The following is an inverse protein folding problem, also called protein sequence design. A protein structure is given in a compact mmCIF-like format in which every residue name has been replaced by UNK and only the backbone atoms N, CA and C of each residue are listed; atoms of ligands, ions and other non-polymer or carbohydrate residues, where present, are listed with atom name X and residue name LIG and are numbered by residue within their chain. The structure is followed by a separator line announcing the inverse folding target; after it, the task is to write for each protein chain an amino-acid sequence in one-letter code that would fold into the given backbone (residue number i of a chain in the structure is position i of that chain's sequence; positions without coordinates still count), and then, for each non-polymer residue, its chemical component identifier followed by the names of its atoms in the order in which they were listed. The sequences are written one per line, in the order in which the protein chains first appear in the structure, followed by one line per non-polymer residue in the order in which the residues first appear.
data_IF_879603257566
#
_entry.id   IF_879603257566
#
_cell.length_a   1.000
_cell.length_b   1.000
_cell.length_c   1.000
_cell.angle_alpha   90.00
_cell.angle_beta   90.00
_cell.angle_gamma   90.00
#
_symmetry.space_group_name_H-M   'P 1'
#
loop_
_entity.id
_entity.type
_entity.pdbx_description
1 polymer ?
#
# COMPACT_ATOMS: atom_id res chain seq x y z
N UNK A 1 -53.06 29.04 -17.31
CA UNK A 1 -51.90 29.56 -17.72
C UNK A 1 -50.93 29.45 -16.08
N UNK A 2 -51.45 29.48 -15.41
CA UNK A 2 -50.53 29.22 -13.97
C UNK A 2 -49.91 27.65 -14.33
N UNK A 3 -51.22 27.33 -14.39
CA UNK A 3 -50.74 25.23 -14.20
C UNK A 3 -49.32 24.85 -15.53
N UNK A 4 -49.84 25.71 -16.79
CA UNK A 4 -49.20 25.76 -18.10
C UNK A 4 -47.74 25.68 -17.64
N UNK A 5 -47.31 26.77 -16.55
CA UNK A 5 -46.08 27.49 -16.60
C UNK A 5 -45.39 27.07 -15.65
N UNK A 6 -46.37 25.89 -14.05
CA UNK A 6 -45.53 25.11 -13.30
C UNK A 6 -45.14 23.89 -13.99
N UNK A 7 -45.84 23.19 -14.84
CA UNK A 7 -45.67 21.79 -15.86
C UNK A 7 -44.18 22.47 -16.18
N UNK A 8 -44.03 22.98 -17.15
CA UNK A 8 -43.02 24.12 -17.69
C UNK A 8 -41.84 23.78 -16.86
N UNK A 9 -41.85 24.48 -15.77
CA UNK A 9 -40.67 24.94 -14.79
C UNK A 9 -40.33 23.66 -14.11
N UNK A 10 -41.20 22.81 -14.12
CA UNK A 10 -41.16 21.40 -13.02
C UNK A 10 -40.29 20.59 -13.98
N UNK A 11 -40.65 20.45 -15.52
CA UNK A 11 -39.78 19.77 -16.87
C UNK A 11 -38.67 20.30 -16.90
N UNK A 12 -38.30 21.58 -17.06
CA UNK A 12 -36.64 22.89 -16.75
C UNK A 12 -36.17 21.69 -15.68
N UNK A 13 -36.63 21.68 -14.32
CA UNK A 13 -35.91 21.28 -13.04
C UNK A 13 -35.29 19.68 -13.50
N UNK A 14 -36.05 19.10 -13.78
CA UNK A 14 -35.76 17.64 -13.94
C UNK A 14 -34.72 17.57 -14.85
N UNK A 15 -35.23 18.18 -16.34
CA UNK A 15 -34.28 18.10 -17.50
C UNK A 15 -32.40 18.65 -16.69
N UNK A 16 -32.64 19.81 -15.95
CA UNK A 16 -31.50 20.17 -15.13
C UNK A 16 -30.87 18.76 -14.38
N UNK A 17 -31.85 18.41 -13.48
CA UNK A 17 -31.50 17.38 -12.78
C UNK A 17 -30.96 16.40 -13.60
N UNK A 18 -31.42 15.82 -14.34
CA UNK A 18 -31.08 14.76 -15.02
C UNK A 18 -29.33 14.92 -16.11
N UNK A 19 -29.04 16.08 -16.17
CA UNK A 19 -28.31 16.62 -16.78
C UNK A 19 -27.03 16.97 -16.05
N UNK A 20 -27.10 17.10 -14.90
CA UNK A 20 -26.03 17.58 -13.40
C UNK A 20 -25.67 15.91 -13.45
N UNK A 21 -26.97 15.35 -12.76
CA UNK A 21 -26.50 13.85 -13.02
C UNK A 21 -25.72 12.90 -14.30
N UNK A 22 -25.83 12.99 -15.27
CA UNK A 22 -25.38 12.30 -15.99
C UNK A 22 -23.58 13.19 -16.42
N UNK A 23 -23.64 14.57 -16.19
CA UNK A 23 -22.44 15.40 -16.22
C UNK A 23 -21.36 14.66 -15.29
N UNK A 24 -21.71 14.68 -14.02
CA UNK A 24 -21.16 14.12 -12.88
C UNK A 24 -20.58 12.88 -13.28
N UNK A 25 -21.37 11.75 -13.76
CA UNK A 25 -21.33 10.18 -13.92
C UNK A 25 -20.31 10.22 -15.02
N UNK A 26 -20.28 10.63 -16.19
CA UNK A 26 -19.15 10.87 -17.40
C UNK A 26 -17.93 12.02 -16.85
N UNK A 27 -17.75 12.69 -15.74
CA UNK A 27 -16.71 12.93 -14.99
C UNK A 27 -15.77 11.79 -14.45
N UNK A 28 -16.91 11.08 -13.37
CA UNK A 28 -16.34 10.28 -12.84
C UNK A 28 -15.87 9.19 -13.51
N UNK A 29 -16.06 8.75 -14.71
CA UNK A 29 -15.74 7.78 -15.63
C UNK A 29 -14.22 8.33 -16.17
N UNK A 30 -14.35 9.48 -16.40
CA UNK A 30 -12.94 9.64 -17.50
C UNK A 30 -11.88 9.73 -16.28
N UNK A 31 -12.60 10.40 -15.31
CA UNK A 31 -10.93 10.43 -13.75
C UNK A 31 -10.89 8.97 -13.33
N UNK A 32 -11.70 7.70 -13.51
CA UNK A 32 -11.53 6.75 -13.17
C UNK A 32 -10.34 6.11 -14.48
N UNK A 33 -10.78 6.32 -15.79
CA UNK A 33 -9.82 6.14 -16.88
C UNK A 33 -8.63 6.69 -16.76
N UNK A 34 -8.52 7.91 -17.13
CA UNK A 34 -7.20 8.47 -16.54
C UNK A 34 -5.98 7.96 -15.79
N UNK A 35 -6.89 7.54 -14.33
CA UNK A 35 -6.18 6.97 -13.24
C UNK A 35 -5.67 4.93 -13.48
N UNK A 36 -6.35 5.03 -14.14
CA UNK A 36 -6.01 3.73 -14.38
C UNK A 36 -5.24 3.64 -15.73
N UNK A 37 -5.42 4.75 -16.47
CA UNK A 37 -3.97 4.46 -17.58
C UNK A 37 -2.72 5.01 -16.79
N UNK A 38 -2.69 6.14 -16.44
CA UNK A 38 -1.66 6.26 -15.18
C UNK A 38 -0.67 4.99 -14.44
N UNK A 39 -1.64 4.13 -13.87
CA UNK A 39 -1.40 2.80 -13.23
C UNK A 39 -1.04 1.94 -13.95
N UNK A 40 -1.58 1.61 -15.29
CA UNK A 40 -0.89 0.73 -16.39
C UNK A 40 0.73 1.48 -16.50
N UNK A 41 1.08 2.58 -17.01
CA UNK A 41 2.28 3.09 -17.27
C UNK A 41 3.23 2.42 -16.35
N UNK A 42 2.87 2.94 -15.17
CA UNK A 42 3.74 2.06 -13.90
C UNK A 42 4.12 0.93 -13.26
N UNK A 43 2.89 0.07 -13.61
CA UNK A 43 2.73 -1.36 -13.72
C UNK A 43 3.60 -2.13 -14.64
N UNK A 44 3.38 -1.62 -15.98
CA UNK A 44 4.56 -1.85 -17.46
C UNK A 44 5.43 -1.51 -16.92
N UNK A 45 6.07 -0.48 -16.27
CA UNK A 45 7.18 0.40 -16.13
C UNK A 45 7.86 -1.23 -15.05
N UNK A 46 7.28 -1.47 -14.07
CA UNK A 46 7.96 -2.56 -13.39
C UNK A 46 7.68 -2.99 -13.71
N UNK A 47 7.13 -4.33 -14.29
CA UNK A 47 6.94 -5.52 -14.48
C UNK A 47 8.05 -5.49 -15.82
N UNK A 48 8.35 -4.32 -17.40
CA UNK A 48 9.79 -4.46 -17.39
C UNK A 48 10.76 -4.49 -16.83
N UNK A 49 11.18 -3.54 -15.85
CA UNK A 49 12.13 -3.94 -15.08
C UNK A 49 12.21 -5.64 -13.93
N UNK A 50 11.21 -5.67 -13.68
CA UNK A 50 10.83 -7.58 -13.02
C UNK A 50 11.80 -8.26 -13.65
N UNK A 51 11.33 -8.28 -14.86
CA UNK A 51 11.90 -9.20 -15.82
C UNK A 51 12.58 -9.50 -16.52
N UNK A 52 13.70 -7.76 -16.59
CA UNK A 52 14.98 -7.88 -17.04
C UNK A 52 15.97 -7.45 -16.66
N UNK A 53 15.66 -7.67 -14.99
CA UNK A 53 16.82 -7.47 -14.26
C UNK A 53 17.20 -8.74 -12.87
N UNK A 54 18.46 -9.29 -12.88
CA UNK A 54 18.50 -10.40 -12.38
C UNK A 54 19.27 -9.83 -10.56
N UNK A 55 19.01 -10.41 -9.45
CA UNK A 55 19.99 -9.86 -8.56
C UNK A 55 21.20 -10.27 -8.79
N UNK A 56 22.50 -10.32 -7.85
CA UNK A 56 23.80 -11.01 -8.50
C UNK A 56 24.59 -11.03 -6.79
N UNK A 57 23.62 -10.43 -6.14
CA UNK A 57 24.32 -10.61 -4.47
C UNK A 57 22.93 -10.49 -3.64
N UNK A 58 23.40 -10.89 -2.60
CA UNK A 58 22.25 -11.08 -1.84
C UNK A 58 21.17 -9.99 -1.27
N UNK A 59 21.36 -8.92 -2.04
CA UNK A 59 20.73 -7.39 -0.88
C UNK A 59 20.05 -7.23 -2.37
N UNK A 60 20.53 -8.00 -3.56
CA UNK A 60 20.05 -7.41 -4.92
C UNK A 60 19.19 -8.54 -5.13
N UNK A 61 18.96 -9.67 -4.61
CA UNK A 61 18.10 -10.68 -5.03
C UNK A 61 17.06 -10.49 -4.04
N UNK A 62 17.29 -10.37 -2.73
CA UNK A 62 15.97 -10.34 -1.82
C UNK A 62 15.08 -8.71 -2.74
N UNK A 63 16.01 -7.17 -2.79
CA UNK A 63 15.02 -6.15 -3.15
C UNK A 63 14.32 -6.74 -4.60
N UNK A 64 15.30 -7.78 -5.50
CA UNK A 64 14.09 -8.30 -6.80
C UNK A 64 13.03 -8.80 -6.70
N UNK A 65 12.90 -9.27 -5.72
CA UNK A 65 11.71 -10.68 -4.72
C UNK A 65 10.64 -9.68 -4.28
N UNK A 66 11.11 -8.98 -3.95
CA UNK A 66 10.07 -7.84 -2.89
C UNK A 66 9.52 -6.80 -3.89
N UNK A 67 10.28 -5.99 -4.98
CA UNK A 67 9.69 -5.94 -6.22
C UNK A 67 8.65 -6.54 -7.41
N UNK A 68 9.06 -8.03 -7.02
CA UNK A 68 8.18 -9.16 -7.80
C UNK A 68 7.09 -9.53 -7.10
N UNK A 69 6.92 -9.45 -5.56
CA UNK A 69 5.68 -9.51 -4.98
C UNK A 69 5.17 -8.08 -5.31
N UNK A 70 5.60 -6.89 -5.23
CA UNK A 70 4.57 -5.68 -5.48
C UNK A 70 4.28 -5.70 -7.09
N UNK A 71 4.63 -6.25 -8.17
CA UNK A 71 4.72 -6.21 -9.49
C UNK A 71 3.60 -7.29 -9.06
N UNK A 72 3.04 -8.50 -8.79
CA UNK A 72 1.99 -9.42 -8.69
C UNK A 72 0.80 -8.58 -7.89
N UNK A 73 1.29 -8.11 -6.54
CA UNK A 73 0.12 -7.07 -5.80
C UNK A 73 -0.82 -6.54 -6.70
N UNK A 74 0.13 -5.48 -7.63
CA UNK A 74 -0.22 -4.80 -8.71
C UNK A 74 -0.86 -4.83 -9.62
N UNK A 75 -0.53 -5.92 -10.17
CA UNK A 75 -1.55 -6.66 -11.03
C UNK A 75 -2.63 -6.60 -10.88
N UNK A 76 -2.91 -7.66 -9.78
CA UNK A 76 -4.29 -8.22 -9.31
C UNK A 76 -4.93 -6.96 -8.96
N UNK A 77 -4.52 -5.81 -8.44
CA UNK A 77 -5.05 -4.62 -7.67
C UNK A 77 -5.71 -4.31 -9.12
N UNK A 78 -4.86 -3.78 -10.02
CA UNK A 78 -5.19 -3.29 -11.33
C UNK A 78 -6.19 -3.97 -12.08
N UNK A 79 -6.23 -6.04 -12.33
CA UNK A 79 -7.73 -5.95 -12.25
C UNK A 79 -8.95 -5.53 -12.05
N UNK A 80 -8.73 -5.38 -10.64
CA UNK A 80 -10.10 -5.34 -9.75
C UNK A 80 -10.80 -3.91 -9.44
N UNK A 81 -9.50 -2.69 -9.57
CA UNK A 81 -10.09 -1.23 -9.72
C UNK A 81 -11.05 -0.94 -10.21
N UNK A 82 -11.91 -0.29 -9.58
CA UNK A 82 -13.43 0.00 -10.31
C UNK A 82 -13.05 1.96 -9.38
N UNK A 83 -12.50 2.39 -8.91
CA UNK A 83 -12.84 3.43 -8.46
C UNK A 83 -11.42 3.96 -8.48
N UNK A 84 -11.35 5.74 -8.66
CA UNK A 84 -10.36 6.47 -8.91
C UNK A 84 -9.26 5.96 -7.77
N UNK A 85 -9.46 5.89 -6.86
CA UNK A 85 -8.61 5.89 -5.29
C UNK A 85 -7.85 4.67 -5.27
N UNK A 86 -8.34 3.50 -6.05
CA UNK A 86 -8.40 1.75 -6.37
C UNK A 86 -6.93 2.13 -7.29
N UNK A 87 -7.08 2.82 -8.34
CA UNK A 87 -6.50 3.10 -9.51
C UNK A 87 -5.15 3.72 -8.88
N UNK A 88 -5.09 4.43 -8.01
CA UNK A 88 -4.59 5.22 -7.64
C UNK A 88 -3.72 4.72 -6.12
N UNK A 89 -4.26 3.39 -5.56
CA UNK A 89 -3.62 2.47 -4.76
C UNK A 89 -2.62 1.56 -5.74
N UNK A 90 -3.07 1.28 -6.52
CA UNK A 90 -2.21 0.20 -7.90
C UNK A 90 -0.84 0.84 -7.92
N UNK A 91 -0.90 2.27 -8.41
CA UNK A 91 0.41 3.20 -8.79
C UNK A 91 0.64 3.16 -7.50
N UNK A 92 0.91 3.83 -7.04
CA UNK A 92 1.55 3.32 -5.45
C UNK A 92 2.18 2.31 -5.20
N UNK A 93 1.17 1.06 -5.09
CA UNK A 93 2.17 -0.31 -5.17
C UNK A 93 3.28 -0.56 -6.23
N UNK A 94 2.88 -0.11 -7.00
CA UNK A 94 3.52 -0.18 -8.74
C UNK A 94 5.57 0.94 -8.16
N UNK A 95 5.03 1.79 -7.69
CA UNK A 95 6.17 2.54 -7.47
C UNK A 95 6.73 2.43 -6.41
N UNK A 96 6.05 1.36 -5.20
CA UNK A 96 6.78 0.78 -4.21
C UNK A 96 7.55 -0.62 -4.83
N UNK A 97 7.40 -0.99 -5.95
CA UNK A 97 7.99 -2.18 -6.15
C UNK A 97 9.38 -1.78 -7.27
N UNK A 98 8.75 0.05 -8.00
CA UNK A 98 10.30 0.62 -8.76
C UNK A 98 11.49 0.78 -7.64
N UNK A 99 11.16 1.28 -6.25
CA UNK A 99 11.57 1.86 -5.42
C UNK A 99 12.50 0.56 -4.96
N UNK A 100 12.74 -0.22 -4.98
CA UNK A 100 12.77 -1.79 -5.19
C UNK A 100 13.89 -2.28 -5.89
N UNK A 101 13.09 -1.91 -7.21
CA UNK A 101 13.84 -2.00 -8.13
C UNK A 101 15.42 -1.32 -7.78
N UNK A 102 14.93 0.13 -8.02
CA UNK A 102 16.32 0.91 -7.47
C UNK A 102 16.81 0.52 -6.38
N UNK A 103 16.52 0.14 -5.64
CA UNK A 103 17.66 -0.72 -4.53
C UNK A 103 18.45 -1.73 -4.80
N UNK A 104 17.74 -2.47 -5.60
CA UNK A 104 18.77 -3.48 -6.36
C UNK A 104 20.15 -3.27 -7.45
N UNK A 105 19.47 -2.20 -8.14
CA UNK A 105 20.55 -1.74 -8.80
C UNK A 105 21.70 -1.36 -8.41
N UNK A 106 21.19 -0.38 -7.35
CA UNK A 106 22.08 0.53 -6.45
C UNK A 106 23.23 -1.07 -5.60
N UNK A 107 22.38 -1.78 -5.32
CA UNK A 107 23.43 -3.25 -4.30
C UNK A 107 23.97 -3.48 -5.53
N UNK A 108 24.01 -3.57 -6.63
CA UNK A 108 24.70 -4.04 -7.89
C UNK A 108 25.38 -3.08 -8.63
N UNK A 109 25.61 -1.95 -7.95
CA UNK A 109 26.53 -0.84 -8.31
C UNK A 109 26.18 -0.88 -9.51
N UNK A 110 24.51 -0.55 -10.21
CA UNK A 110 24.32 -0.40 -11.23
C UNK A 110 24.01 1.31 -11.18
N UNK A 111 23.50 2.17 -12.51
CA UNK A 111 23.03 3.24 -12.58
C UNK A 111 21.38 2.89 -11.74
N UNK A 112 20.83 3.80 -10.49
CA UNK A 112 19.59 3.48 -10.23
C UNK A 112 18.43 3.64 -10.83
N UNK A 113 19.05 4.47 -11.75
CA UNK A 113 18.01 5.03 -13.04
C UNK A 113 17.41 6.26 -12.38
N UNK A 114 16.45 7.05 -13.18
CA UNK A 114 15.59 8.25 -12.79
C UNK A 114 15.22 8.16 -11.17
N UNK A 115 14.71 9.31 -10.78
CA UNK A 115 14.07 9.95 -9.48
C UNK A 115 12.49 9.51 -9.47
N UNK A 116 12.65 8.68 -9.02
CA UNK A 116 10.99 8.00 -8.42
C UNK A 116 10.11 9.42 -7.80
N UNK A 117 8.78 9.75 -8.07
CA UNK A 117 7.87 10.21 -7.55
C UNK A 117 8.24 9.97 -5.73
N UNK A 118 8.00 10.93 -5.06
CA UNK A 118 7.74 10.48 -3.36
C UNK A 118 6.49 9.28 -3.04
N UNK A 119 7.00 8.30 -2.45
CA UNK A 119 5.74 7.46 -1.75
C UNK A 119 4.95 8.29 -0.63
N UNK A 120 3.98 8.41 -0.56
CA UNK A 120 3.35 8.59 0.74
C UNK A 120 3.73 8.40 2.18
N UNK A 121 4.32 9.72 2.62
CA UNK A 121 5.11 9.67 3.75
C UNK A 121 6.52 9.94 3.95
N UNK A 122 7.07 9.24 2.68
CA UNK A 122 8.36 8.72 2.77
C UNK A 122 9.06 9.97 2.68
N UNK A 123 9.36 11.25 1.97
CA UNK A 123 9.88 12.63 2.75
C UNK A 123 10.01 12.66 4.47
N UNK A 124 8.66 12.59 4.22
CA UNK A 124 8.40 12.72 6.50
C UNK A 124 9.23 11.32 6.86
N UNK A 125 9.14 10.29 6.92
CA UNK A 125 9.99 9.07 6.82
C UNK A 125 11.36 9.47 7.69
N UNK A 126 12.23 10.23 6.15
CA UNK A 126 13.62 10.63 6.40
C UNK A 126 14.32 9.16 5.59
N UNK A 127 15.43 9.04 6.37
CA UNK A 127 16.95 8.27 5.52
C UNK A 127 17.43 7.58 7.01
N UNK A 128 17.57 6.10 7.05
CA UNK A 128 19.11 5.94 7.66
C UNK A 128 20.31 6.77 7.00
N UNK A 129 20.85 7.73 8.23
CA UNK A 129 22.29 8.58 7.25
C UNK A 129 23.46 7.47 7.70
N UNK A 130 23.62 6.84 8.51
CA UNK A 130 24.53 5.73 9.32
C UNK A 130 24.97 4.75 9.60
N UNK A 131 25.46 3.82 9.11
CA UNK A 131 25.74 2.15 10.00
C UNK A 131 25.09 2.23 11.49
N UNK A 132 24.11 1.47 11.71
CA UNK A 132 24.13 0.93 13.08
C UNK A 132 23.47 -0.11 13.83
N UNK A 133 24.37 -0.90 14.66
CA UNK A 133 24.09 -1.97 15.72
C UNK A 133 23.18 -1.90 16.69
N UNK A 134 22.32 -2.41 16.89
CA UNK A 134 21.72 -2.08 18.61
C UNK A 134 21.08 -3.59 18.62
N UNK A 135 21.36 -3.73 20.12
CA UNK A 135 20.62 -5.28 20.93
C UNK A 135 19.56 -4.40 21.22
N UNK A 136 18.24 -5.41 21.20
CA UNK A 136 16.75 -5.20 21.27
C UNK A 136 16.68 -6.32 22.10
N UNK A 137 16.08 -6.74 23.34
CA UNK A 137 15.93 -8.17 24.28
C UNK A 137 16.76 -9.18 23.84
N UNK A 138 17.99 -8.73 23.92
CA UNK A 138 19.15 -9.81 23.71
C UNK A 138 19.58 -10.66 22.10
N UNK A 139 18.63 -9.69 21.20
CA UNK A 139 18.92 -9.79 19.69
C UNK A 139 18.85 -8.54 18.74
N UNK A 140 20.44 -9.18 18.27
CA UNK A 140 21.01 -7.97 17.40
C UNK A 140 20.31 -7.97 16.36
N UNK A 141 20.48 -6.09 15.98
CA UNK A 141 19.95 -5.75 14.61
C UNK A 141 20.47 -4.75 14.17
N UNK A 142 20.76 -4.59 12.94
CA UNK A 142 21.74 -3.63 12.15
C UNK A 142 20.74 -2.95 11.00
N UNK A 143 20.99 -1.63 10.92
CA UNK A 143 20.97 -0.52 9.56
C UNK A 143 22.04 0.14 8.80
N UNK A 144 21.56 0.07 8.02
CA UNK A 144 22.90 1.35 6.66
C UNK A 144 22.49 2.39 5.96
N UNK A 145 22.48 2.84 5.26
CA UNK A 145 22.49 3.60 4.31
C UNK A 145 22.72 3.45 3.14
N UNK A 146 23.64 1.70 3.04
CA UNK A 146 24.39 1.20 1.89
C UNK A 146 23.55 -0.36 1.73
N UNK A 147 24.22 -0.76 0.65
CA UNK A 147 23.29 -2.70 0.99
C UNK A 147 24.22 -3.00 1.22
N UNK A 148 24.19 -4.03 2.26
CA UNK A 148 25.35 -4.92 2.19
C UNK A 148 24.63 -6.60 2.83
N UNK A 149 25.79 -7.54 3.06
CA UNK A 149 25.53 -8.82 3.62
C UNK A 149 24.64 -8.79 4.50
N UNK A 150 25.18 -7.89 5.78
CA UNK A 150 24.12 -7.78 7.52
C UNK A 150 22.99 -7.15 7.36
N UNK A 151 22.52 -6.30 6.09
CA UNK A 151 21.56 -5.46 6.03
C UNK A 151 20.64 -5.64 4.46
N UNK A 152 20.52 -6.94 4.25
CA UNK A 152 19.88 -7.47 2.83
C UNK A 152 18.27 -6.92 2.86
N UNK A 153 17.94 -6.62 3.68
CA UNK A 153 16.39 -5.99 3.61
C UNK A 153 16.21 -4.47 3.26
N UNK A 154 15.62 -4.12 1.82
CA UNK A 154 15.70 -2.90 1.78
C UNK A 154 14.20 -2.43 2.59
N UNK A 155 14.24 -1.24 2.69
CA UNK A 155 12.81 -0.31 2.85
C UNK A 155 12.88 0.92 2.00
N UNK A 156 11.64 1.29 1.24
CA UNK A 156 11.97 2.31 0.42
C UNK A 156 11.36 3.64 1.66
N UNK A 157 10.87 3.59 2.38
CA UNK A 157 10.65 4.53 3.53
C UNK A 157 9.12 4.67 3.59
N UNK A 158 8.46 5.76 5.20
CA UNK A 158 7.35 5.84 4.97
C UNK A 158 6.21 5.54 6.00
N UNK A 159 4.88 5.26 5.95
CA UNK A 159 4.46 5.69 7.55
C UNK A 159 3.79 4.12 7.48
N UNK A 160 4.17 3.20 9.03
CA UNK A 160 3.54 2.07 8.65
C UNK A 160 2.46 2.39 10.43
N UNK A 161 1.66 1.82 10.51
CA UNK A 161 1.04 2.15 11.74
C UNK A 161 0.91 3.27 12.32
N UNK A 162 0.53 4.21 11.36
CA UNK A 162 0.61 5.90 12.14
C UNK A 162 2.12 5.95 12.55
N UNK A 163 3.29 5.38 12.28
CA UNK A 163 4.53 5.97 12.66
C UNK A 163 5.82 5.79 11.30
N UNK A 164 6.49 7.02 11.43
CA UNK A 164 7.48 7.21 10.04
C UNK A 164 8.34 6.21 10.25
N UNK A 165 8.49 5.40 9.32
CA UNK A 165 9.72 3.95 9.30
C UNK A 165 10.74 4.75 8.24
N UNK A 166 12.17 4.98 8.58
CA UNK A 166 12.69 5.51 7.40
C UNK A 166 13.56 4.68 6.40
N UNK A 167 14.27 5.15 5.19
CA UNK A 167 14.32 4.69 4.12
C UNK A 167 15.82 3.71 4.39
N UNK A 168 16.32 2.61 4.52
CA UNK A 168 17.28 2.60 3.95
C UNK A 168 16.75 0.75 3.93
N UNK A 169 18.26 -0.04 4.51
CA UNK A 169 18.84 -1.23 4.46
C UNK A 169 18.67 -1.79 5.88
N UNK A 170 18.30 -2.98 5.96
CA UNK A 170 17.76 -3.61 7.59
C UNK A 170 18.26 -5.26 7.65
N UNK A 171 18.94 -5.60 8.63
CA UNK A 171 19.19 -6.74 9.26
C UNK A 171 17.97 -8.07 8.95
N UNK A 172 16.92 -7.18 8.78
CA UNK A 172 15.40 -8.13 9.37
C UNK A 172 14.55 -7.00 8.68
N UNK A 173 13.32 -7.62 7.98
CA UNK A 173 12.11 -6.82 7.93
C UNK A 173 11.37 -6.40 8.87
N UNK A 174 11.97 -6.13 10.18
CA UNK A 174 11.21 -5.50 11.48
C UNK A 174 9.76 -5.09 11.08
N UNK A 175 9.76 -4.42 10.28
CA UNK A 175 8.13 -3.13 10.44
C UNK A 175 7.41 -3.83 9.11
N UNK A 176 7.51 -5.23 8.61
CA UNK A 176 6.80 -6.08 7.54
C UNK A 176 5.43 -6.86 8.59
N UNK A 177 5.95 -6.84 9.88
CA UNK A 177 4.70 -7.45 10.83
C UNK A 177 3.83 -6.23 10.87
N UNK A 178 4.16 -5.32 11.42
CA UNK A 178 3.25 -4.11 11.93
C UNK A 178 2.73 -3.51 10.31
N UNK A 179 2.61 -3.63 9.25
CA UNK A 179 2.45 -3.46 8.05
C UNK A 179 1.06 -4.61 7.99
N UNK A 180 1.35 -5.70 8.05
CA UNK A 180 0.60 -6.43 7.92
C UNK A 180 -0.67 -6.32 9.33
N UNK A 181 -0.58 -6.59 10.47
CA UNK A 181 -1.60 -6.45 11.55
C UNK A 181 -1.84 -5.01 11.82
N UNK A 182 -1.56 -3.79 11.51
CA UNK A 182 -1.71 -2.63 11.51
C UNK A 182 -1.57 -2.26 12.74
N UNK A 183 -0.62 -2.46 13.77
CA UNK A 183 -0.32 -2.35 14.88
C UNK A 183 0.87 -2.62 15.15
N UNK A 184 2.16 -2.31 16.29
CA UNK A 184 3.20 -2.46 16.38
C UNK A 184 3.58 -3.10 17.73
N UNK A 185 4.40 -4.19 17.72
CA UNK A 185 4.68 -5.13 18.85
C UNK A 185 5.73 -4.10 19.96
N UNK A 186 5.58 -4.49 21.42
CA UNK A 186 6.28 -3.46 22.19
C UNK A 186 8.42 -3.67 21.90
N UNK A 187 8.25 -5.09 21.58
CA UNK A 187 9.26 -5.09 20.17
C UNK A 187 10.07 -4.68 19.43
N UNK A 188 8.98 -4.23 18.08
CA UNK A 188 9.29 -3.30 17.66
C UNK A 188 9.51 -1.98 17.77
N UNK A 189 8.82 -1.63 18.86
CA UNK A 189 8.90 0.07 19.51
C UNK A 189 9.98 -0.07 20.06
N UNK A 190 10.94 -0.83 20.70
CA UNK A 190 12.22 -0.99 21.59
C UNK A 190 13.11 -0.79 20.77
N UNK A 191 13.22 -1.59 19.70
CA UNK A 191 13.60 -1.90 18.33
C UNK A 191 14.16 -0.14 17.60
N UNK A 192 12.99 0.49 17.28
CA UNK A 192 12.72 1.56 16.74
C UNK A 192 13.42 2.75 17.52
N UNK A 193 13.11 2.70 18.57
CA UNK A 193 13.84 4.38 19.76
C UNK A 193 15.44 3.90 19.74
N UNK A 194 15.83 2.42 19.72
CA UNK A 194 17.08 1.90 19.88
C UNK A 194 18.15 2.19 18.53
N UNK A 195 17.25 1.97 17.81
CA UNK A 195 18.23 2.32 15.89
C UNK A 195 18.28 4.12 15.76
N UNK A 196 17.28 4.55 16.23
CA UNK A 196 16.84 6.07 15.70
C UNK A 196 17.17 7.18 16.62
N UNK A 197 16.67 6.85 17.37
CA UNK A 197 17.62 7.87 18.93
C UNK A 197 18.71 8.67 18.83
N UNK A 198 18.48 9.67 18.47
CA UNK A 198 19.45 10.83 18.42
C UNK A 198 20.36 10.65 16.90
N UNK A 199 20.01 10.18 15.86
CA UNK A 199 20.36 10.00 14.36
C UNK A 199 19.47 11.44 13.81
N UNK A 200 20.52 11.97 12.99
CA UNK A 200 20.04 13.60 12.84
C UNK A 200 18.87 13.30 11.81
N UNK A 201 17.71 14.21 11.90
CA UNK A 201 16.79 14.66 10.73
C UNK A 201 15.94 13.41 11.09
N UNK A 202 15.75 12.92 12.62
CA UNK A 202 14.67 11.57 12.84
C UNK A 202 14.55 12.44 14.40
N UNK A 203 13.48 13.61 14.72
CA UNK A 203 13.02 13.59 16.15
C UNK A 203 12.01 13.73 16.11
N UNK A 204 11.23 13.40 17.92
CA UNK A 204 10.07 12.59 17.62
C UNK A 204 8.55 14.09 17.30
N UNK A 205 9.14 15.18 16.82
CA UNK A 205 7.89 15.41 16.22
C UNK A 205 7.85 15.09 14.92
N UNK A 206 8.66 14.40 13.99
CA UNK A 206 8.01 13.74 12.95
C UNK A 206 6.67 12.25 13.03
N UNK A 207 6.87 12.10 14.24
CA UNK A 207 5.76 11.06 14.78
C UNK A 207 4.37 12.35 14.98
N UNK A 208 4.41 13.21 15.44
CA UNK A 208 2.93 13.98 16.16
C UNK A 208 2.89 14.68 14.86
N UNK A 209 3.78 15.52 13.79
CA UNK A 209 2.93 15.45 12.29
C UNK A 209 1.90 14.37 11.67
N UNK A 210 2.81 12.76 11.67
CA UNK A 210 2.33 11.71 10.87
C UNK A 210 0.86 11.30 10.94
N UNK A 211 0.88 11.75 12.81
CA UNK A 211 -0.67 11.33 12.95
C UNK A 211 -1.60 12.33 12.47
N UNK A 212 -1.02 13.70 12.65
CA UNK A 212 -2.35 14.92 12.24
C UNK A 212 -2.55 14.41 10.59
N UNK A 213 -1.36 14.17 9.75
CA UNK A 213 -1.81 13.88 8.47
C UNK A 213 -2.61 12.69 7.77
N UNK A 214 -2.34 11.53 8.21
CA UNK A 214 -3.10 10.33 8.62
C UNK A 214 -4.51 10.40 8.70
N UNK A 215 -5.41 11.52 10.16
CA UNK A 215 -5.87 11.70 10.57
C UNK A 215 -6.52 12.63 8.88
N UNK A 216 -5.79 13.77 8.11
CA UNK A 216 -6.07 14.05 7.24
C UNK A 216 -6.39 13.93 5.76
N UNK A 217 -5.23 12.92 5.52
CA UNK A 217 -5.44 11.99 4.45
C UNK A 217 -6.82 10.41 4.64
N UNK A 218 -6.88 10.40 6.02
CA UNK A 218 -8.47 9.56 6.29
C UNK A 218 -9.81 10.89 6.48
N UNK A 219 -9.68 11.62 6.72
CA UNK A 219 -10.15 12.82 6.42
C UNK A 219 -10.78 13.05 4.60
N UNK A 220 -9.80 13.08 4.44
CA UNK A 220 -9.37 13.73 2.49
C UNK A 220 -10.01 12.26 1.86
N UNK A 221 -9.75 11.11 2.10
CA UNK A 221 -10.32 9.92 1.55
C UNK A 221 -11.57 9.73 1.99
N UNK A 222 -12.21 10.70 2.96
CA UNK A 222 -13.62 10.52 3.56
C UNK A 222 -14.07 11.64 2.71
N UNK A 223 -13.74 13.13 2.72
CA UNK A 223 -14.66 14.05 1.80
C UNK A 223 -15.21 14.25 0.65
N UNK A 224 -15.07 13.13 0.07
CA UNK A 224 -15.13 13.17 -1.36
C UNK A 224 -16.61 13.16 -1.23
N UNK A 225 -17.56 13.64 -0.63
CA UNK A 225 -19.10 13.66 -0.63
C UNK A 225 -19.77 13.56 0.28
N UNK A 226 -19.77 14.82 1.25
CA UNK A 226 -21.00 15.43 2.09
C UNK A 226 -22.28 15.93 1.20
N UNK A 227 -23.17 14.94 1.04
CA UNK A 227 -24.68 15.59 2.12
C UNK A 227 -25.88 14.01 2.05
N UNK A 228 -26.15 13.77 2.81
CA UNK A 228 -27.27 13.18 2.75
C UNK A 228 -27.51 11.93 3.77
N UNK A 229 -27.70 12.29 4.74
CA UNK A 229 -28.19 11.78 6.08
C UNK A 229 -28.24 10.18 6.46
N UNK A 230 -28.63 10.41 7.78
CA UNK A 230 -28.78 8.15 8.33
C UNK A 230 -27.80 8.02 9.44
N UNK A 231 -27.60 9.02 10.70
CA UNK A 231 -27.44 7.68 11.58
C UNK A 231 -28.70 6.63 11.81
N UNK A 232 -27.98 5.50 11.44
CA UNK A 232 -29.03 4.05 11.52
C UNK A 232 -28.22 2.79 11.54
N UNK A 233 -28.00 1.60 12.08
CA UNK A 233 -27.70 0.44 11.94
C UNK A 233 -26.49 -0.09 11.55
N UNK A 234 -25.77 -0.58 11.72
CA UNK A 234 -25.29 -1.73 11.79
C UNK A 234 -24.23 -2.76 11.06
N UNK A 235 -23.05 -3.18 11.11
CA UNK A 235 -22.08 -3.28 10.22
C UNK A 235 -20.43 -3.91 10.92
N UNK A 236 -20.73 -4.44 12.05
CA UNK A 236 -19.90 -5.66 12.39
C UNK A 236 -18.97 -6.25 11.42
N UNK A 237 -17.37 -6.06 12.04
CA UNK A 237 -16.83 -6.70 11.03
C UNK A 237 -16.42 -8.08 11.02
N UNK A 238 -16.61 -8.18 9.26
CA UNK A 238 -16.44 -9.93 8.97
C UNK A 238 -14.84 -10.04 9.15
N UNK A 239 -14.71 -10.35 10.13
CA UNK A 239 -13.20 -11.24 10.02
C UNK A 239 -13.54 -12.37 10.16
N UNK A 240 -13.09 -13.07 9.05
CA UNK A 240 -13.20 -14.04 9.03
C UNK A 240 -12.96 -14.84 9.46
N UNK A 241 -13.34 -15.85 10.18
CA UNK A 241 -13.53 -16.84 11.60
C UNK A 241 -12.38 -18.27 10.69
N UNK A 242 -11.08 -18.38 11.61
CA UNK A 242 -10.52 -19.55 11.10
C UNK A 242 -11.39 -20.33 12.51
N UNK A 243 -12.06 -21.62 11.94
CA UNK A 243 -12.43 -22.30 12.73
C UNK A 243 -11.55 -23.84 12.64
N UNK A 244 -11.25 -23.42 14.41
CA UNK A 244 -10.06 -23.95 14.76
C UNK A 244 -11.45 -25.40 15.36
N UNK A 245 -11.86 -26.53 15.12
CA UNK A 245 -13.05 -26.94 15.92
C UNK A 245 -12.78 -28.41 15.49
N UNK A 246 -12.05 -29.67 16.09
CA UNK A 246 -11.95 -30.88 16.04
C UNK A 246 -13.29 -31.06 16.47
N UNK A 247 -13.72 -32.27 15.55
CA UNK A 247 -15.08 -33.15 16.09
C UNK A 247 -15.49 -34.18 14.66
N UNK A 248 -14.88 -35.30 14.61
CA UNK A 248 -15.92 -35.82 13.81
C UNK A 248 -15.26 -36.73 12.43
N UNK A 249 -14.31 -38.05 13.02
CA UNK A 249 -14.14 -39.35 12.12
C UNK A 249 -15.72 -39.58 11.76
N UNK A 250 -16.00 -39.49 10.91
CA UNK A 250 -17.30 -41.02 10.04
C UNK A 250 -16.22 -41.33 9.36
N UNK A 251 -15.77 -42.41 9.05
CA UNK A 251 -15.97 -43.38 7.83
C UNK A 251 -17.46 -43.86 7.31
N UNK A 252 -17.73 -43.55 5.91
CA UNK A 252 -18.80 -43.74 5.54
C UNK A 252 -18.46 -44.07 4.10
N UNK A 253 -18.75 -45.45 3.58
CA UNK A 253 -18.26 -45.34 2.03
C UNK A 253 -19.17 -44.99 0.55
N UNK A 254 -18.45 -44.68 -0.09
CA UNK A 254 -18.76 -44.44 -1.61
C UNK A 254 -18.14 -45.33 -2.32
N UNK A 255 -19.17 -46.37 -2.62
CA UNK A 255 -19.17 -48.02 -3.55
C UNK A 255 -18.77 -47.12 -4.92
N UNK A 256 -17.77 -47.58 -5.66
CA UNK A 256 -17.30 -47.19 -7.26
C UNK A 256 -17.64 -48.41 -7.61
N UNK A 257 -19.30 -48.86 -7.55
CA UNK A 257 -19.83 -49.10 -8.59
C UNK A 257 -19.60 -49.00 -9.98
N UNK A 258 -19.11 -49.48 -10.88
CA UNK A 258 -18.99 -49.39 -12.44
C UNK A 258 -19.82 -49.30 -13.15
N UNK A 259 -20.11 -48.55 -14.64
CA UNK A 259 -20.84 -48.96 -15.84
C UNK A 259 -19.60 -48.73 -17.25
N UNK A 260 -19.94 -49.91 -17.52
CA UNK A 260 -19.37 -50.08 -19.26
C UNK A 260 -20.28 -48.64 -20.00
N UNK A 261 -19.75 -48.06 -21.00
CA UNK A 261 -19.99 -48.27 -21.99
C UNK A 261 -18.94 -47.90 -23.30
#
# INVERSE_FOLDING_TARGET
MGTVVLVVVVLAIIGGILYLVKSAGDTKRRELEDAKSEARRWVERLGGQVMSLNGTDTASRQAMADASERFTAAGSQMEQAQTKEQARQVTQTAMEGLYYVRAARVAMDMDPGPELPDLTGQSRAGSVSEERDVTVEGHEYAASPKPGSRTPHYYPGGVVAGRPVPQGWYSEPWWKPALVAGAWGLGSFLLFDAMFSGMHGYSGDAMGSAYADGYQDGIDAGDGGGDGGGFDDGGGFDSGGFDAGSDGFDAGGFDMGGFDF
#
